data_IF_376839437637
#
_entry.id   IF_376839437637
#
_cell.length_a   1.000
_cell.length_b   1.000
_cell.length_c   1.000
_cell.angle_alpha   90.00
_cell.angle_beta   90.00
_cell.angle_gamma   90.00
#
_symmetry.space_group_name_H-M   'P 1'
#
loop_
_entity.id
_entity.type
_entity.pdbx_description
1 polymer ?
#
# COMPACT_ATOMS: atom_id res chain seq x y z
N UNK A 1 -39.57 11.90 37.12
CA UNK A 1 -38.81 13.33 36.78
C UNK A 1 -37.79 13.18 37.62
N UNK A 2 -36.70 13.07 37.16
CA UNK A 2 -35.46 13.03 37.50
C UNK A 2 -34.37 13.63 37.04
N UNK A 3 -34.14 14.97 36.86
CA UNK A 3 -32.53 15.36 35.99
C UNK A 3 -31.77 14.81 36.31
N UNK A 4 -30.90 14.74 35.28
CA UNK A 4 -29.82 14.51 35.09
C UNK A 4 -29.03 15.42 35.82
N UNK A 5 -27.97 15.29 37.09
CA UNK A 5 -26.79 15.87 36.85
C UNK A 5 -26.09 16.08 36.05
N UNK A 6 -25.86 17.25 35.44
CA UNK A 6 -24.29 17.64 34.45
C UNK A 6 -23.47 17.96 35.45
N UNK A 7 -22.81 17.14 35.49
CA UNK A 7 -20.64 16.93 35.83
C UNK A 7 -20.18 17.91 34.55
N UNK A 8 -19.72 19.75 35.44
CA UNK A 8 -18.63 20.23 34.08
C UNK A 8 -17.86 19.09 33.40
N UNK A 9 -17.70 19.16 31.95
CA UNK A 9 -16.75 18.72 31.33
C UNK A 9 -15.36 20.22 31.72
N UNK A 10 -14.22 18.84 31.87
CA UNK A 10 -13.13 19.44 32.38
C UNK A 10 -12.29 20.27 31.05
N UNK A 11 -12.59 21.82 31.01
CA UNK A 11 -12.00 22.85 30.08
C UNK A 11 -10.06 22.36 29.95
N UNK A 12 -9.66 22.73 28.92
CA UNK A 12 -8.46 22.51 28.92
C UNK A 12 -7.56 23.01 29.60
N UNK A 13 -6.98 23.01 30.74
CA UNK A 13 -6.68 23.97 31.56
C UNK A 13 -5.05 24.44 31.29
N UNK A 14 -5.57 25.80 30.61
CA UNK A 14 -3.96 26.15 30.18
C UNK A 14 -3.41 26.44 31.02
N UNK A 15 -1.92 25.48 30.83
CA UNK A 15 -0.77 25.66 31.53
C UNK A 15 -0.14 26.94 31.83
N UNK A 16 0.10 27.55 32.83
CA UNK A 16 0.79 28.72 33.30
C UNK A 16 1.95 28.75 32.40
N UNK A 17 2.00 29.90 31.70
CA UNK A 17 3.57 30.37 31.21
C UNK A 17 4.45 31.01 32.27
N UNK A 18 5.20 29.78 31.57
CA UNK A 18 6.40 29.72 32.53
C UNK A 18 7.16 28.39 32.74
N UNK A 19 6.47 27.64 32.72
CA UNK A 19 6.63 26.13 33.20
C UNK A 19 8.05 25.68 31.55
N UNK A 20 8.95 24.73 32.04
CA UNK A 20 9.86 24.53 31.47
C UNK A 20 9.26 23.79 30.17
N UNK A 21 9.69 23.54 29.11
CA UNK A 21 8.99 22.44 28.31
C UNK A 21 9.74 21.14 28.60
N UNK A 22 8.54 20.29 29.09
CA UNK A 22 8.38 19.35 29.40
C UNK A 22 9.53 17.96 27.91
N UNK A 23 10.30 17.26 27.91
CA UNK A 23 11.01 16.50 27.16
C UNK A 23 9.86 15.30 27.27
N UNK A 24 10.08 14.44 25.64
CA UNK A 24 9.55 13.87 24.99
C UNK A 24 9.60 12.31 25.96
N UNK A 25 8.93 11.62 26.55
CA UNK A 25 9.34 10.44 27.20
C UNK A 25 9.18 9.64 25.55
N UNK A 26 10.49 8.99 25.47
CA UNK A 26 10.67 8.35 23.92
C UNK A 26 10.84 6.65 24.89
N UNK A 27 10.61 6.98 25.55
CA UNK A 27 11.24 5.06 26.01
C UNK A 27 9.74 4.69 26.31
N UNK A 28 8.81 5.18 26.94
CA UNK A 28 7.19 4.85 27.18
C UNK A 28 6.50 4.93 26.07
N UNK A 29 6.74 5.87 25.23
CA UNK A 29 5.94 6.36 23.77
C UNK A 29 6.22 4.86 22.74
N UNK A 30 8.01 4.76 22.88
CA UNK A 30 8.67 3.63 21.97
C UNK A 30 7.90 1.89 22.28
N UNK A 31 8.09 1.96 24.33
CA UNK A 31 7.17 0.77 24.64
C UNK A 31 5.87 1.03 24.51
N UNK A 32 5.44 1.92 24.60
CA UNK A 32 3.71 1.21 24.01
C UNK A 32 3.44 1.10 22.33
N UNK A 33 4.86 1.56 21.48
CA UNK A 33 4.78 1.18 20.09
C UNK A 33 4.67 -0.33 20.02
N UNK A 34 5.91 -1.15 21.02
CA UNK A 34 5.83 -2.46 21.12
C UNK A 34 4.59 -2.81 21.36
N UNK A 35 4.09 -2.72 22.51
CA UNK A 35 2.49 -2.83 22.99
C UNK A 35 1.79 -3.26 21.35
N UNK A 36 1.74 -2.17 20.92
CA UNK A 36 0.77 -1.71 19.66
C UNK A 36 1.26 -3.14 18.88
N UNK A 37 2.57 -3.32 18.23
CA UNK A 37 3.01 -4.09 17.72
C UNK A 37 2.66 -5.72 18.16
N UNK A 38 2.76 -5.86 19.18
CA UNK A 38 2.33 -7.68 19.97
C UNK A 38 0.81 -7.56 19.98
N UNK A 39 0.62 -6.44 19.84
CA UNK A 39 -1.30 -6.69 19.66
C UNK A 39 -1.82 -6.85 18.59
N UNK A 40 -1.06 -6.34 17.66
CA UNK A 40 -1.78 -6.26 16.36
C UNK A 40 -0.10 -6.64 15.01
N UNK A 41 0.13 -7.81 14.90
CA UNK A 41 1.24 -7.66 14.45
C UNK A 41 1.38 -7.35 12.69
N UNK A 42 0.50 -7.78 12.24
CA UNK A 42 0.37 -7.28 11.10
C UNK A 42 0.22 -6.15 10.96
N UNK A 43 0.51 -4.84 11.73
CA UNK A 43 0.88 -3.38 11.35
C UNK A 43 2.03 -3.12 11.46
N UNK A 44 2.80 -4.12 12.04
CA UNK A 44 4.27 -3.63 12.75
C UNK A 44 5.11 -3.07 11.25
N UNK A 45 4.56 -3.40 10.11
CA UNK A 45 5.50 -2.44 9.22
C UNK A 45 5.15 -1.43 9.26
N UNK A 46 3.93 -0.77 9.22
CA UNK A 46 3.33 0.77 9.18
C UNK A 46 3.91 1.18 10.75
N UNK A 47 3.48 0.80 11.79
CA UNK A 47 3.98 1.32 12.54
C UNK A 47 5.27 1.67 13.21
N UNK A 48 6.30 1.18 12.23
CA UNK A 48 7.69 1.86 12.46
C UNK A 48 8.02 2.29 11.69
N UNK A 49 6.82 2.12 9.69
CA UNK A 49 7.49 3.77 8.95
C UNK A 49 7.45 4.43 9.25
N UNK A 50 5.78 4.89 10.52
CA UNK A 50 5.72 5.97 11.15
C UNK A 50 6.97 7.10 11.70
N UNK A 51 7.25 8.09 11.18
CA UNK A 51 8.47 9.14 11.95
C UNK A 51 7.86 9.91 13.13
N UNK A 52 8.34 9.83 14.39
CA UNK A 52 7.84 10.39 15.34
C UNK A 52 8.62 11.98 15.20
N UNK A 53 7.85 13.29 15.62
CA UNK A 53 7.89 14.61 15.49
C UNK A 53 7.71 14.98 16.68
N UNK A 54 8.31 14.99 17.78
CA UNK A 54 8.13 16.08 18.97
C UNK A 54 7.18 17.59 18.59
N UNK A 55 6.00 17.46 18.73
CA UNK A 55 5.39 18.95 18.82
C UNK A 55 4.31 18.97 20.10
N UNK A 56 4.35 20.73 20.68
CA UNK A 56 3.94 20.94 21.46
C UNK A 56 2.88 21.60 21.23
N UNK A 57 2.26 21.98 19.82
CA UNK A 57 1.19 22.41 19.45
C UNK A 57 0.21 21.26 19.07
N UNK A 58 0.74 20.36 18.88
CA UNK A 58 -0.53 19.53 19.26
C UNK A 58 -1.17 19.16 20.15
N UNK A 59 -2.29 18.57 20.40
CA UNK A 59 -2.54 18.35 21.78
C UNK A 59 -2.39 16.98 22.28
N UNK A 60 -2.84 15.94 21.47
CA UNK A 60 -2.16 14.62 21.93
C UNK A 60 -1.46 14.07 20.59
N UNK A 61 -1.77 12.81 20.09
CA UNK A 61 -0.77 12.66 18.99
C UNK A 61 -1.88 13.02 17.44
N UNK A 62 -0.83 12.90 16.32
CA UNK A 62 -1.41 13.08 15.30
C UNK A 62 -0.84 12.83 14.20
N UNK A 63 -1.29 12.69 12.75
CA UNK A 63 -0.27 12.80 11.84
C UNK A 63 -0.81 13.48 10.57
N UNK A 64 0.49 13.28 9.48
CA UNK A 64 0.24 14.22 8.50
C UNK A 64 0.13 13.21 7.15
N UNK A 65 0.10 14.01 6.17
CA UNK A 65 -0.10 12.98 4.94
C UNK A 65 1.40 12.16 4.58
N UNK A 66 2.17 12.44 4.94
CA UNK A 66 3.70 12.04 5.06
C UNK A 66 3.92 11.28 5.63
N UNK A 67 3.11 10.49 6.47
CA UNK A 67 3.58 9.39 7.57
C UNK A 67 4.56 9.93 8.64
N UNK A 68 4.34 11.35 9.20
CA UNK A 68 5.16 11.73 10.28
C UNK A 68 3.75 11.92 11.30
N UNK A 69 4.32 11.46 12.46
CA UNK A 69 3.72 10.88 13.88
C UNK A 69 3.90 12.61 14.72
N UNK A 70 3.02 13.77 14.87
CA UNK A 70 3.35 14.65 15.79
C UNK A 70 2.77 13.89 16.77
N UNK A 71 3.62 14.22 18.29
CA UNK A 71 3.61 13.54 19.27
C UNK A 71 3.76 14.69 20.74
N UNK A 72 2.98 14.95 21.34
CA UNK A 72 2.88 15.99 22.69
C UNK A 72 3.70 15.30 24.21
N UNK A 73 4.58 16.01 24.08
CA UNK A 73 5.15 15.18 25.43
C UNK A 73 4.12 15.32 26.47
N UNK A 74 3.38 16.29 26.64
CA UNK A 74 2.11 16.24 27.54
C UNK A 74 1.14 14.90 27.72
N UNK A 75 1.07 15.07 26.73
CA UNK A 75 0.34 14.09 26.28
C UNK A 75 0.61 12.82 26.98
N UNK A 76 1.73 12.49 26.11
CA UNK A 76 2.36 11.14 26.49
C UNK A 76 2.69 10.77 28.18
N UNK A 77 3.38 12.15 28.64
CA UNK A 77 3.48 12.14 30.37
C UNK A 77 1.59 11.70 31.17
N UNK A 78 0.75 12.58 30.72
CA UNK A 78 -0.44 11.97 31.26
C UNK A 78 -1.42 10.58 30.91
N UNK A 79 -1.02 10.06 30.16
CA UNK A 79 -1.48 8.92 29.48
C UNK A 79 -0.84 7.54 29.69
N UNK A 80 -1.21 6.41 29.93
CA UNK A 80 -0.79 4.98 30.43
C UNK A 80 -0.40 4.74 28.92
N UNK A 81 0.67 3.82 28.98
CA UNK A 81 1.64 2.91 27.85
C UNK A 81 0.64 1.88 27.34
N UNK A 82 -0.33 1.87 27.83
CA UNK A 82 -1.71 1.23 27.42
C UNK A 82 -2.98 1.63 26.35
N UNK A 83 -2.76 2.88 26.89
CA UNK A 83 -3.49 3.66 25.97
C UNK A 83 -3.35 4.48 24.74
N UNK A 84 -2.05 4.76 25.06
CA UNK A 84 -0.54 4.70 23.94
C UNK A 84 -0.54 3.67 22.85
N UNK A 85 -0.83 2.75 23.33
CA UNK A 85 -0.61 1.39 22.54
C UNK A 85 -2.05 1.62 21.18
N UNK A 86 -2.62 1.82 22.19
CA UNK A 86 -4.55 1.96 21.27
C UNK A 86 -3.83 2.86 20.53
N UNK A 87 -3.67 4.63 21.13
CA UNK A 87 -3.49 5.42 20.26
C UNK A 87 -2.60 4.99 18.86
N UNK A 88 -1.42 4.43 19.18
CA UNK A 88 -0.49 4.05 17.98
C UNK A 88 -1.34 3.26 17.13
N UNK A 89 -2.27 1.88 17.45
CA UNK A 89 -3.02 1.29 16.36
C UNK A 89 -3.83 2.30 15.64
N UNK A 90 -4.85 3.28 16.42
CA UNK A 90 -5.69 4.27 15.85
C UNK A 90 -5.05 5.59 14.89
N UNK A 91 -4.12 6.16 15.46
CA UNK A 91 -3.24 7.32 14.30
C UNK A 91 -2.50 6.42 12.84
N UNK A 92 -1.71 4.75 13.26
CA UNK A 92 -1.57 4.25 11.97
C UNK A 92 -2.44 4.20 10.63
N UNK A 93 -4.47 3.93 11.35
CA UNK A 93 -5.44 3.18 11.19
C UNK A 93 -5.49 3.97 9.73
N UNK A 94 -5.34 5.79 10.51
CA UNK A 94 -5.48 6.85 9.35
C UNK A 94 -5.03 6.65 8.16
N UNK A 95 -3.86 6.14 8.05
CA UNK A 95 -2.76 6.53 7.11
C UNK A 95 -2.97 4.85 6.60
N UNK A 96 -3.18 4.31 6.80
CA UNK A 96 -3.12 3.18 6.24
C UNK A 96 -4.80 2.42 5.38
N UNK A 97 -5.59 3.18 5.96
CA UNK A 97 -6.93 3.18 5.49
C UNK A 97 -7.42 4.74 4.50
N UNK A 98 -6.18 5.30 4.34
CA UNK A 98 -6.10 6.81 3.39
C UNK A 98 -7.74 7.64 3.62
N UNK A 99 -7.52 7.40 5.11
CA UNK A 99 -8.82 8.87 5.03
C UNK A 99 -8.63 9.90 4.65
N UNK A 100 -7.32 10.48 4.61
CA UNK A 100 -7.19 11.97 3.78
C UNK A 100 -7.91 11.99 2.71
N UNK A 101 -6.92 11.22 1.92
CA UNK A 101 -8.21 11.07 0.44
C UNK A 101 -9.21 10.63 0.04
N UNK A 102 -9.25 10.04 1.21
CA UNK A 102 -11.33 9.32 0.81
C UNK A 102 -11.99 10.01 1.40
N UNK A 103 -11.60 10.84 2.46
CA UNK A 103 -12.02 12.58 2.59
C UNK A 103 -11.99 13.59 1.39
N UNK A 104 -11.47 13.64 0.96
CA UNK A 104 -11.41 14.35 -0.10
C UNK A 104 -12.59 14.06 -1.48
N UNK A 105 -12.38 13.16 -1.48
CA UNK A 105 -13.00 12.44 -3.01
C UNK A 105 -14.43 12.51 -1.91
N UNK A 106 -14.96 12.19 -0.74
CA UNK A 106 -16.22 12.54 -0.58
C UNK A 106 -16.41 13.79 -0.19
N UNK A 107 -15.72 15.21 0.37
CA UNK A 107 -16.31 16.10 0.42
C UNK A 107 -16.78 16.81 -0.90
N UNK A 108 -15.33 16.01 -2.28
CA UNK A 108 -16.08 16.77 -3.87
C UNK A 108 -17.55 16.25 -4.20
N UNK A 109 -17.72 15.27 -3.37
CA UNK A 109 -18.65 14.33 -3.90
C UNK A 109 -20.30 15.01 -3.26
N UNK A 110 -20.27 15.51 -2.08
CA UNK A 110 -20.99 16.03 -1.47
C UNK A 110 -20.64 17.45 -2.03
N UNK A 111 -19.82 18.69 -2.80
CA UNK A 111 -20.30 19.41 -2.49
C UNK A 111 -19.76 20.61 -1.59
N UNK A 112 -19.18 20.01 -0.02
CA UNK A 112 -18.75 20.77 1.10
C UNK A 112 -17.18 20.72 0.90
N UNK A 113 -16.88 21.96 1.78
CA UNK A 113 -15.44 22.76 2.18
C UNK A 113 -15.60 23.02 3.27
N UNK A 114 -14.38 23.12 3.68
CA UNK A 114 -14.38 23.98 4.89
C UNK A 114 -13.98 23.24 6.73
N UNK A 115 -13.62 23.84 7.56
CA UNK A 115 -13.39 23.38 8.66
C UNK A 115 -14.58 22.23 9.41
N UNK A 116 -15.59 22.69 9.19
CA UNK A 116 -16.83 21.59 9.80
C UNK A 116 -16.86 20.62 9.10
N UNK A 117 -16.50 20.73 7.74
CA UNK A 117 -16.53 19.37 6.69
C UNK A 117 -15.34 18.56 6.73
N UNK A 118 -14.28 18.95 6.99
CA UNK A 118 -12.89 18.23 7.62
C UNK A 118 -13.42 17.90 9.10
N UNK A 119 -13.83 18.03 9.87
CA UNK A 119 -13.81 17.59 11.25
C UNK A 119 -14.76 16.35 10.80
N UNK A 120 -15.77 16.98 10.60
CA UNK A 120 -17.06 15.76 9.84
C UNK A 120 -16.11 14.39 9.50
N UNK A 121 -15.19 14.49 8.62
CA UNK A 121 -14.68 13.69 7.92
C UNK A 121 -13.70 12.75 9.02
N UNK A 122 -13.36 13.67 9.98
CA UNK A 122 -12.20 13.17 11.04
C UNK A 122 -12.85 12.42 11.95
N UNK A 123 -14.29 12.72 12.28
CA UNK A 123 -15.17 12.16 13.48
C UNK A 123 -15.52 10.89 12.94
N UNK A 124 -15.95 10.65 11.59
CA UNK A 124 -16.06 9.58 10.20
C UNK A 124 -15.01 8.55 10.88
N UNK A 125 -14.06 8.90 10.30
CA UNK A 125 -12.69 8.09 10.06
C UNK A 125 -12.42 7.08 11.75
N UNK A 126 -12.51 8.59 12.36
CA UNK A 126 -12.74 7.94 13.91
C UNK A 126 -13.51 7.14 14.32
N UNK A 127 -14.75 6.95 14.18
CA UNK A 127 -15.70 5.88 14.20
C UNK A 127 -15.35 4.72 13.03
N UNK A 128 -14.91 4.58 12.13
CA UNK A 128 -14.29 3.67 11.11
C UNK A 128 -13.44 2.81 11.49
N UNK A 129 -12.60 3.58 12.40
CA UNK A 129 -11.11 2.90 13.28
C UNK A 129 -11.62 2.45 14.49
N UNK A 130 -12.45 3.23 14.91
CA UNK A 130 -12.84 2.73 16.72
C UNK A 130 -13.67 1.61 16.87
N UNK A 131 -14.20 1.14 15.85
CA UNK A 131 -15.10 0.23 15.53
C UNK A 131 -14.59 -1.14 16.17
N UNK A 132 -13.32 -1.35 15.44
CA UNK A 132 -12.77 -2.70 15.46
C UNK A 132 -11.03 -2.78 15.83
N UNK A 133 -10.62 -1.38 16.25
CA UNK A 133 -9.10 -1.44 16.53
C UNK A 133 -8.69 -1.90 17.92
N UNK A 134 -9.91 -2.02 19.28
CA UNK A 134 -9.49 -2.22 19.88
C UNK A 134 -9.85 -3.71 20.53
N UNK A 135 -10.09 -4.41 21.79
CA UNK A 135 -9.95 -5.41 22.24
C UNK A 135 -8.29 -6.47 21.71
N UNK A 136 -8.48 -7.44 22.39
CA UNK A 136 -7.27 -8.53 22.21
C UNK A 136 -5.75 -7.86 22.74
N UNK A 137 -5.81 -7.49 23.57
CA UNK A 137 -4.41 -6.74 24.10
C UNK A 137 -4.19 -4.62 23.91
N UNK A 138 -5.41 -4.49 23.26
CA UNK A 138 -5.48 -3.03 23.24
C UNK A 138 -6.74 -2.66 24.33
N UNK A 139 -6.75 -1.31 24.94
CA UNK A 139 -8.10 -0.76 25.52
C UNK A 139 -8.45 0.27 24.63
N UNK A 140 -10.16 0.82 24.78
CA UNK A 140 -10.73 1.73 24.28
C UNK A 140 -9.66 3.10 24.39
N UNK A 141 -9.20 3.97 23.75
CA UNK A 141 -8.87 5.09 23.98
C UNK A 141 -10.05 5.88 25.00
N UNK A 142 -10.02 6.57 26.22
CA UNK A 142 -10.38 7.57 26.94
C UNK A 142 -11.14 8.54 26.04
N UNK A 143 -12.01 9.20 26.27
CA UNK A 143 -13.07 10.35 25.56
C UNK A 143 -12.75 10.53 24.36
N UNK A 144 -11.86 9.16 23.06
CA UNK A 144 -12.53 9.12 22.12
C UNK A 144 -13.76 9.37 21.12
N UNK A 145 -14.04 9.42 20.00
CA UNK A 145 -15.21 9.27 19.70
C UNK A 145 -15.59 7.41 19.01
N UNK A 146 -16.67 7.08 18.93
CA UNK A 146 -17.05 6.25 18.63
C UNK A 146 -18.54 5.80 18.02
N UNK A 147 -18.36 4.93 16.95
CA UNK A 147 -20.10 4.73 16.67
C UNK A 147 -21.21 4.84 17.75
N UNK A 148 -21.31 4.57 19.52
CA UNK A 148 -21.98 4.42 20.22
C UNK A 148 -21.96 5.88 20.78
N UNK A 149 -21.12 6.43 20.82
CA UNK A 149 -20.93 7.72 21.37
C UNK A 149 -22.25 8.99 20.14
N UNK A 150 -22.04 8.36 19.40
CA UNK A 150 -22.50 9.31 17.99
C UNK A 150 -24.18 8.27 17.62
N UNK A 151 -24.63 7.50 18.27
CA UNK A 151 -25.72 6.80 18.20
C UNK A 151 -26.40 6.16 16.97
N UNK A 152 -24.84 5.90 16.14
CA UNK A 152 -25.31 5.54 15.17
C UNK A 152 -24.43 3.64 15.08
N UNK A 153 -24.72 2.97 14.01
CA UNK A 153 -24.31 1.53 14.21
C UNK A 153 -23.21 1.20 14.06
N UNK A 154 -22.59 0.43 14.29
CA UNK A 154 -21.24 0.00 14.19
C UNK A 154 -20.51 -0.90 12.48
N UNK A 155 -20.00 -1.50 12.41
CA UNK A 155 -19.67 -1.93 11.14
C UNK A 155 -19.15 -1.03 10.05
N UNK A 156 -19.55 0.45 10.03
CA UNK A 156 -19.56 1.10 8.61
C UNK A 156 -18.22 2.15 8.20
N UNK A 157 -18.33 2.23 7.23
CA UNK A 157 -17.12 3.11 6.21
C UNK A 157 -17.15 4.47 6.76
N UNK A 158 -16.23 5.04 7.04
CA UNK A 158 -16.08 6.77 7.14
C UNK A 158 -17.24 7.10 6.15
N UNK A 159 -17.14 7.12 4.89
CA UNK A 159 -18.02 7.80 3.81
C UNK A 159 -19.45 7.24 4.16
N UNK A 160 -20.05 6.59 5.24
CA UNK A 160 -21.56 5.78 5.47
C UNK A 160 -21.68 6.74 6.87
N UNK A 161 -20.76 6.74 7.75
CA UNK A 161 -21.05 7.26 9.00
C UNK A 161 -21.02 9.02 8.38
N UNK A 162 -20.30 9.54 7.86
CA UNK A 162 -19.82 10.87 7.63
C UNK A 162 -21.21 11.12 6.54
N UNK A 163 -22.13 10.69 6.30
CA UNK A 163 -23.31 10.88 5.56
C UNK A 163 -24.37 11.03 6.46
N UNK A 164 -24.25 10.34 7.91
CA UNK A 164 -25.21 9.82 9.07
C UNK A 164 -25.45 10.76 9.71
N UNK A 165 -24.37 11.98 9.83
CA UNK A 165 -24.71 12.99 11.20
C UNK A 165 -24.02 14.38 10.49
N UNK A 166 -24.49 15.20 10.80
CA UNK A 166 -24.51 16.82 10.83
C UNK A 166 -23.96 17.52 11.77
N UNK A 167 -22.68 18.56 11.61
CA UNK A 167 -21.90 18.84 13.29
C UNK A 167 -22.88 20.18 13.17
N UNK A 168 -24.41 19.45 14.15
CA UNK A 168 -25.09 20.64 14.84
C UNK A 168 -24.36 21.39 15.92
N UNK A 169 -24.91 22.42 16.86
CA UNK A 169 -24.44 22.79 18.18
C UNK A 169 -24.33 21.38 18.99
N UNK A 170 -25.35 19.84 19.36
CA UNK A 170 -24.62 19.09 19.18
C UNK A 170 -23.30 18.51 19.73
N UNK A 171 -22.87 18.39 18.89
CA UNK A 171 -21.30 17.89 18.43
C UNK A 171 -19.96 19.13 18.52
N UNK A 172 -20.48 20.42 18.96
CA UNK A 172 -19.48 21.19 19.04
C UNK A 172 -18.69 20.69 20.19
N UNK A 173 -18.62 20.22 20.93
CA UNK A 173 -17.98 19.80 22.59
C UNK A 173 -16.78 18.53 21.55
N UNK A 174 -16.96 18.16 20.10
CA UNK A 174 -16.38 17.42 19.82
C UNK A 174 -14.77 17.98 18.67
N UNK A 175 -15.02 18.99 18.85
CA UNK A 175 -14.29 20.24 17.64
C UNK A 175 -12.27 19.84 18.52
N UNK A 176 -12.17 19.79 19.68
CA UNK A 176 -10.98 19.48 19.75
C UNK A 176 -10.29 17.85 19.42
N UNK A 177 -11.29 17.01 19.03
CA UNK A 177 -10.80 16.10 18.38
C UNK A 177 -10.14 16.26 17.23
N UNK A 178 -9.04 15.84 17.43
CA UNK A 178 -8.23 16.52 16.04
C UNK A 178 -6.69 15.47 15.55
N UNK A 179 -6.95 14.30 14.87
CA UNK A 179 -6.02 13.20 14.12
C UNK A 179 -4.90 13.82 13.60
N UNK A 180 -4.92 15.18 12.62
CA UNK A 180 -4.46 15.56 12.39
C UNK A 180 -4.98 15.69 10.17
N UNK A 181 -3.76 16.41 10.03
CA UNK A 181 -4.36 16.24 7.85
C UNK A 181 -4.05 14.61 7.33
N UNK A 182 -3.14 13.60 7.85
CA UNK A 182 -3.55 12.44 7.83
C UNK A 182 -5.06 11.67 7.47
N UNK A 183 -5.30 11.96 8.87
CA UNK A 183 -6.99 11.63 9.12
C UNK A 183 -8.12 12.67 7.94
N UNK A 184 -8.03 13.74 8.30
CA UNK A 184 -9.21 14.39 7.21
C UNK A 184 -8.65 15.49 5.90
N UNK A 185 -7.56 15.62 5.84
CA UNK A 185 -7.00 16.28 4.69
C UNK A 185 -6.69 17.43 4.80
N UNK A 186 -6.77 18.49 6.00
CA UNK A 186 -6.86 19.36 6.06
C UNK A 186 -5.31 19.88 6.81
N UNK A 187 -4.52 20.65 6.08
CA UNK A 187 -3.02 20.57 6.50
C UNK A 187 -3.06 21.71 7.50
N UNK A 188 -2.44 21.55 9.00
CA UNK A 188 -2.16 22.19 10.37
C UNK A 188 -0.64 23.20 10.33
N UNK A 189 -0.93 24.26 11.25
CA UNK A 189 0.25 24.82 11.20
C UNK A 189 1.67 23.80 11.72
N UNK A 190 1.32 22.70 12.49
CA UNK A 190 2.13 22.25 12.65
C UNK A 190 2.94 20.75 11.64
N UNK A 191 1.73 20.89 10.40
CA UNK A 191 2.45 20.15 9.70
C UNK A 191 3.43 20.31 9.17
N UNK A 192 5.40 19.83 9.29
CA UNK A 192 6.15 20.10 8.07
C UNK A 192 5.73 19.86 6.34
N UNK A 193 4.63 19.66 6.04
CA UNK A 193 4.18 19.67 4.25
C UNK A 193 5.33 18.58 3.74
N UNK A 194 5.18 18.52 2.55
CA UNK A 194 5.63 17.68 1.49
C UNK A 194 7.43 17.51 1.70
N UNK A 195 7.79 19.27 1.53
CA UNK A 195 9.17 19.65 1.81
C UNK A 195 9.94 19.09 3.36
N UNK A 196 9.10 18.82 3.86
CA UNK A 196 9.76 18.50 5.60
C UNK A 196 10.52 17.19 5.37
N UNK A 197 11.41 17.55 6.40
CA UNK A 197 12.24 16.66 6.78
C UNK A 197 11.84 14.89 7.15
N UNK A 198 11.82 13.69 6.77
CA UNK A 198 11.44 12.55 7.22
C UNK A 198 9.98 12.37 7.14
N UNK A 199 9.34 13.03 5.91
CA UNK A 199 7.99 12.33 5.28
C UNK A 199 8.74 11.21 4.23
N UNK A 200 7.62 10.34 4.22
CA UNK A 200 7.59 9.51 3.12
C UNK A 200 7.08 10.05 1.88
N UNK A 201 7.57 9.71 0.81
CA UNK A 201 7.25 9.60 -0.68
C UNK A 201 5.41 8.44 -0.66
N UNK A 202 4.91 9.28 -2.22
CA UNK A 202 3.76 8.32 -2.26
C UNK A 202 4.08 6.98 -2.73
N UNK A 203 5.32 6.86 -3.30
CA UNK A 203 5.86 5.23 -3.48
C UNK A 203 6.09 4.14 -2.14
N UNK A 204 6.95 5.29 -1.19
CA UNK A 204 7.00 4.73 0.42
C UNK A 204 5.85 4.01 0.67
N UNK A 205 4.65 4.85 1.19
CA UNK A 205 3.48 5.06 1.43
C UNK A 205 2.76 3.50 0.96
N UNK A 206 3.10 3.29 -0.47
CA UNK A 206 1.82 2.31 -0.66
C UNK A 206 2.50 1.14 -0.84
N UNK A 207 3.93 1.20 -0.64
CA UNK A 207 4.88 -0.09 -0.16
C UNK A 207 4.75 -0.36 1.45
N UNK A 208 4.55 0.19 2.11
CA UNK A 208 4.09 0.34 3.39
C UNK A 208 2.58 -0.28 3.51
N UNK A 209 1.62 -0.11 3.02
CA UNK A 209 0.16 -0.42 2.82
C UNK A 209 0.36 -1.74 2.10
N UNK A 210 1.24 -2.23 0.60
CA UNK A 210 1.24 -3.11 0.06
C UNK A 210 1.49 -4.09 1.65
N UNK A 211 2.79 -4.01 2.15
CA UNK A 211 3.23 -4.84 2.80
C UNK A 211 2.44 -5.28 4.11
N UNK A 212 2.13 -4.45 4.63
CA UNK A 212 0.79 -4.75 5.63
C UNK A 212 -0.23 -5.16 5.10
N UNK A 213 -0.99 -5.11 4.19
CA UNK A 213 -1.90 -6.28 3.68
C UNK A 213 -1.63 -7.85 2.91
N UNK A 214 -0.24 -7.47 2.95
CA UNK A 214 0.41 -8.84 2.54
C UNK A 214 0.64 -9.69 3.89
N UNK A 215 0.53 -9.15 4.63
CA UNK A 215 0.96 -9.61 6.45
C UNK A 215 -0.57 -10.40 6.75
N UNK A 216 -1.49 -9.14 6.58
CA UNK A 216 -2.76 -9.87 6.95
C UNK A 216 -3.40 -10.91 6.15
N UNK A 217 -3.36 -11.12 4.56
CA UNK A 217 -3.85 -11.97 3.77
C UNK A 217 -2.53 -13.60 3.88
N UNK A 218 -1.53 -13.43 4.18
CA UNK A 218 -0.32 -14.57 4.92
C UNK A 218 -1.12 -15.16 6.08
N UNK A 219 -1.71 -14.36 7.02
CA UNK A 219 -2.02 -14.48 7.81
C UNK A 219 -3.30 -14.20 9.03
N UNK A 220 -4.20 -14.69 8.17
CA UNK A 220 -5.69 -14.34 8.23
C UNK A 220 -6.08 -14.17 9.69
N UNK A 221 -5.91 -15.32 10.26
CA UNK A 221 -6.24 -15.64 11.33
C UNK A 221 -6.31 -14.64 13.05
N UNK A 222 -5.34 -13.29 12.82
CA UNK A 222 -5.58 -12.87 13.81
C UNK A 222 -6.05 -11.60 13.75
N UNK A 223 -6.13 -11.18 11.83
CA UNK A 223 -6.87 -9.84 11.91
C UNK A 223 -8.12 -9.74 11.78
N UNK A 224 -8.96 -8.80 12.38
CA UNK A 224 -10.51 -8.09 12.05
C UNK A 224 -11.38 -8.20 11.18
N UNK A 225 -12.48 -8.59 10.70
CA UNK A 225 -12.84 -8.43 9.47
C UNK A 225 -12.71 -7.54 8.69
N UNK A 226 -12.98 -5.80 9.46
CA UNK A 226 -12.79 -4.45 8.73
C UNK A 226 -10.99 -4.83 8.01
N UNK A 227 -10.15 -5.11 8.93
CA UNK A 227 -8.43 -5.20 7.94
C UNK A 227 -8.50 -6.48 7.05
N UNK A 228 -9.52 -7.28 7.29
CA UNK A 228 -9.28 -8.39 6.39
C UNK A 228 -9.86 -7.79 4.78
N UNK A 229 -10.93 -7.33 5.01
CA UNK A 229 -11.56 -6.69 3.81
C UNK A 229 -10.94 -5.59 3.30
N UNK A 230 -10.08 -4.77 3.82
CA UNK A 230 -9.24 -3.55 3.25
C UNK A 230 -7.85 -4.23 3.09
N UNK A 231 -7.28 -5.53 3.57
CA UNK A 231 -6.63 -5.90 2.84
C UNK A 231 -6.62 -6.49 1.24
N UNK A 232 -7.95 -7.16 1.14
CA UNK A 232 -8.78 -8.06 -0.07
C UNK A 232 -9.02 -6.67 -1.56
N UNK A 233 -9.27 -5.32 -0.41
CA UNK A 233 -9.31 -4.15 -1.18
C UNK A 233 -7.96 -3.44 -1.82
N UNK A 234 -7.34 -3.56 -1.07
CA UNK A 234 -6.19 -2.94 -1.43
C UNK A 234 -5.08 -4.22 -2.43
N UNK A 235 -5.46 -4.68 -2.24
CA UNK A 235 -5.27 -6.21 -3.12
C UNK A 235 -6.30 -6.35 -4.42
N UNK A 236 -6.07 -5.95 -5.64
CA UNK A 236 -6.63 -6.33 -6.58
C UNK A 236 -6.80 -7.82 -7.11
N UNK A 237 -7.54 -8.67 -7.09
CA UNK A 237 -7.26 -9.91 -7.54
C UNK A 237 -6.03 -10.36 -8.73
N UNK A 238 -4.64 -10.55 -8.05
CA UNK A 238 -3.98 -10.15 -9.26
C UNK A 238 -4.23 -11.20 -10.73
N UNK A 239 -3.39 -10.89 -11.79
CA UNK A 239 -3.76 -11.44 -13.14
C UNK A 239 -2.83 -13.45 -12.63
N UNK A 240 -4.06 -14.31 -13.10
CA UNK A 240 -3.68 -15.74 -13.41
C UNK A 240 -2.20 -16.02 -13.75
N UNK A 241 -0.77 -15.51 -13.36
CA UNK A 241 0.15 -15.73 -13.85
C UNK A 241 0.60 -17.09 -13.80
N UNK A 242 0.31 -18.31 -12.83
CA UNK A 242 0.36 -19.41 -13.20
C UNK A 242 -0.47 -20.04 -14.51
N UNK A 243 -1.26 -19.36 -15.07
CA UNK A 243 -1.74 -19.56 -16.02
C UNK A 243 -1.15 -18.62 -17.45
N UNK A 244 -0.93 -17.47 -17.70
CA UNK A 244 -0.66 -16.44 -18.66
C UNK A 244 1.24 -17.05 -18.72
N UNK A 245 1.86 -17.26 -17.58
CA UNK A 245 2.95 -18.18 -17.69
C UNK A 245 3.31 -19.91 -17.84
N UNK A 246 2.09 -20.20 -17.86
CA UNK A 246 1.51 -21.96 -18.29
C UNK A 246 1.99 -21.87 -19.28
N UNK A 247 1.35 -20.91 -20.34
CA UNK A 247 1.84 -21.33 -21.47
C UNK A 247 3.25 -21.27 -21.90
N UNK A 248 4.32 -20.09 -21.44
CA UNK A 248 5.81 -20.08 -21.68
C UNK A 248 6.60 -21.06 -21.18
N UNK A 249 5.68 -21.60 -19.95
CA UNK A 249 6.29 -23.49 -19.51
C UNK A 249 6.17 -24.46 -20.76
N UNK A 250 5.24 -24.04 -21.06
CA UNK A 250 5.25 -25.56 -22.29
C UNK A 250 5.84 -25.28 -23.65
N UNK A 251 6.15 -23.82 -23.80
CA UNK A 251 6.82 -23.38 -24.87
C UNK A 251 8.08 -23.35 -25.14
N UNK A 252 8.73 -23.33 -23.73
CA UNK A 252 9.99 -24.31 -23.54
C UNK A 252 10.30 -24.97 -23.23
N UNK A 253 9.24 -26.34 -23.12
CA UNK A 253 9.36 -27.52 -23.05
C UNK A 253 9.41 -27.64 -24.87
N UNK A 254 8.59 -27.09 -25.67
CA UNK A 254 8.39 -27.30 -26.99
C UNK A 254 9.97 -26.58 -28.11
N UNK A 255 10.65 -25.92 -27.38
CA UNK A 255 11.80 -25.45 -28.58
C UNK A 255 12.87 -26.81 -28.78
N UNK A 256 12.75 -26.58 -29.44
CA UNK A 256 13.73 -28.28 -30.03
C UNK A 256 15.24 -27.69 -29.17
N UNK A 257 15.54 -28.98 -28.33
CA UNK A 257 16.71 -28.74 -27.37
C UNK A 257 16.38 -29.07 -25.65
N UNK A 258 15.31 -28.24 -25.59
CA UNK A 258 15.09 -28.53 -24.00
C UNK A 258 14.34 -29.47 -23.55
N UNK A 259 14.73 -30.24 -24.36
CA UNK A 259 14.42 -32.16 -23.10
C UNK A 259 15.70 -32.94 -22.47
N UNK A 260 16.14 -32.41 -22.26
CA UNK A 260 17.82 -32.92 -21.31
C UNK A 260 18.00 -33.06 -20.28
N UNK A 261 17.27 -32.32 -19.44
CA UNK A 261 17.80 -32.37 -18.21
C UNK A 261 17.18 -34.03 -17.62
N UNK A 262 17.77 -34.90 -17.47
CA UNK A 262 16.66 -36.30 -17.11
C UNK A 262 18.25 -36.22 -16.24
N UNK A 263 16.93 -35.90 -14.43
CA UNK A 263 18.20 -36.19 -13.36
C UNK A 263 18.29 -37.89 -12.32
N UNK A 264 19.16 -38.33 -12.21
CA UNK A 264 19.17 -39.74 -11.61
C UNK A 264 18.83 -39.60 -10.13
N UNK A 265 18.73 -38.21 -9.34
CA UNK A 265 18.98 -37.98 -8.16
C UNK A 265 17.59 -37.86 -7.50
N UNK A 266 16.78 -38.69 -7.53
CA UNK A 266 15.39 -39.37 -7.33
C UNK A 266 14.81 -40.01 -8.73
N UNK A 267 14.96 -41.86 -8.48
CA UNK A 267 14.18 -42.55 -8.93
C UNK A 267 13.01 -42.01 -9.51
N UNK A 268 12.84 -42.13 -10.89
CA UNK A 268 10.97 -41.86 -11.38
C UNK A 268 10.16 -43.13 -10.30
N UNK A 269 8.77 -42.54 -10.55
CA UNK A 269 7.79 -43.54 -9.82
C UNK A 269 8.26 -44.77 -10.93
N UNK A 270 7.89 -45.26 -11.93
CA UNK A 270 7.98 -45.70 -13.39
C UNK A 270 9.05 -46.87 -12.86
N UNK A 271 10.29 -46.73 -11.77
CA UNK A 271 11.19 -47.33 -11.56
C UNK A 271 10.85 -48.63 -10.92
N UNK A 272 9.72 -48.87 -10.13
CA UNK A 272 9.38 -49.26 -9.62
C UNK A 272 8.55 -50.90 -10.47
N UNK A 273 8.36 -50.94 -12.10
CA UNK A 273 8.36 -51.98 -12.96
C UNK A 273 9.36 -52.34 -13.92
N UNK A 274 10.66 -51.53 -13.49
CA UNK A 274 11.79 -51.92 -14.08
C UNK A 274 13.01 -52.25 -12.75
N UNK A 275 13.11 -53.09 -12.05
CA UNK A 275 13.87 -53.73 -11.11
C UNK A 275 15.32 -53.73 -11.56
N UNK A 276 16.27 -53.08 -10.91
CA UNK A 276 17.61 -52.91 -11.29
C UNK A 276 18.07 -51.73 -12.28
N UNK A 277 17.12 -50.88 -13.10
CA UNK A 277 17.56 -49.99 -14.09
C UNK A 277 16.81 -48.29 -13.20
N UNK A 278 17.83 -47.57 -13.01
CA UNK A 278 17.31 -46.23 -12.52
C UNK A 278 16.99 -45.65 -14.11
N UNK A 279 15.61 -45.40 -13.74
CA UNK A 279 15.11 -44.74 -14.62
C UNK A 279 15.49 -43.02 -14.70
N UNK A 280 15.96 -42.29 -15.73
CA UNK A 280 16.00 -40.97 -15.63
C UNK A 280 14.67 -40.38 -14.91
N UNK A 281 14.50 -38.98 -14.17
CA UNK A 281 13.60 -38.14 -13.81
C UNK A 281 13.58 -36.95 -14.96
N UNK A 282 12.32 -36.78 -15.84
CA UNK A 282 12.23 -35.48 -16.29
C UNK A 282 12.38 -34.39 -15.67
N UNK A 283 13.18 -33.51 -15.13
CA UNK A 283 12.90 -31.99 -14.28
C UNK A 283 12.57 -31.39 -14.56
N UNK A 284 11.41 -30.55 -14.50
CA UNK A 284 10.87 -29.26 -15.45
C UNK A 284 11.44 -28.07 -14.39
N UNK A 285 12.60 -27.49 -14.75
CA UNK A 285 13.20 -26.11 -14.72
C UNK A 285 12.02 -25.11 -14.97
N UNK A 286 11.20 -24.26 -13.95
CA UNK A 286 10.70 -23.18 -13.92
C UNK A 286 11.63 -22.36 -15.09
N UNK A 287 10.24 -21.46 -15.60
CA UNK A 287 11.17 -20.31 -16.27
C UNK A 287 11.33 -19.44 -15.51
N UNK A 288 12.31 -18.63 -16.07
CA UNK A 288 13.30 -17.03 -15.40
C UNK A 288 12.46 -16.08 -16.24
N UNK A 289 11.50 -15.43 -15.17
CA UNK A 289 11.12 -14.20 -15.47
C UNK A 289 11.86 -13.05 -15.52
N UNK A 290 11.78 -11.97 -16.24
CA UNK A 290 12.11 -10.70 -16.09
C UNK A 290 10.96 -9.84 -16.46
N UNK A 291 10.48 -9.29 -15.16
CA UNK A 291 9.40 -8.37 -15.15
C UNK A 291 10.07 -6.48 -15.02
N UNK A 292 9.69 -5.70 -16.17
CA UNK A 292 10.03 -4.64 -16.56
C UNK A 292 8.84 -3.60 -16.42
N UNK A 293 8.69 -3.33 -15.18
CA UNK A 293 7.57 -2.50 -14.77
C UNK A 293 8.23 -0.79 -15.54
N UNK A 294 7.32 -0.08 -15.86
CA UNK A 294 7.53 1.20 -16.19
C UNK A 294 7.04 1.71 -14.97
N UNK A 295 7.55 2.69 -15.00
CA UNK A 295 8.05 4.10 -13.82
C UNK A 295 7.65 5.59 -14.57
N UNK A 296 6.96 5.65 -15.73
CA UNK A 296 7.18 7.01 -15.79
C UNK A 296 6.17 8.20 -15.36
N UNK A 297 6.11 9.33 -15.35
CA UNK A 297 5.33 9.97 -15.34
C UNK A 297 3.86 10.17 -15.32
N UNK A 298 3.75 9.00 -16.75
CA UNK A 298 1.98 9.09 -16.70
C UNK A 298 1.67 8.10 -16.25
N UNK A 299 2.42 7.33 -15.13
CA UNK A 299 1.97 5.88 -14.56
C UNK A 299 1.44 6.51 -13.16
N UNK A 300 -0.39 6.23 -12.66
CA UNK A 300 0.32 6.53 -11.44
C UNK A 300 0.49 5.71 -10.18
N UNK A 301 0.85 6.28 -8.83
CA UNK A 301 0.62 5.42 -7.88
C UNK A 301 0.08 4.13 -7.63
N UNK A 302 -1.10 4.54 -7.75
CA UNK A 302 -2.19 3.51 -7.70
C UNK A 302 -1.65 2.13 -9.04
N UNK A 303 -1.37 2.36 -10.08
CA UNK A 303 -1.20 1.54 -11.13
C UNK A 303 0.86 0.81 -10.86
N UNK A 304 1.50 1.71 -9.93
CA UNK A 304 3.10 1.11 -9.66
C UNK A 304 2.90 0.12 -8.13
N UNK A 305 1.25 0.27 -7.62
CA UNK A 305 1.07 -0.69 -6.40
C UNK A 305 0.34 -1.92 -7.22
N UNK A 306 -0.44 -1.60 -8.47
CA UNK A 306 -0.12 -3.11 -8.84
C UNK A 306 0.36 -3.79 -9.58
N UNK A 307 1.52 -3.10 -9.92
CA UNK A 307 2.58 -3.44 -11.10
C UNK A 307 3.31 -4.44 -9.74
N UNK A 308 3.65 -3.79 -8.26
CA UNK A 308 4.25 -4.72 -7.35
C UNK A 308 3.21 -5.79 -7.47
N UNK A 309 1.77 -5.86 -6.95
CA UNK A 309 1.19 -6.48 -6.59
C UNK A 309 1.02 -8.03 -7.44
N UNK A 310 1.46 -7.56 -9.06
CA UNK A 310 1.37 -8.27 -9.83
C UNK A 310 2.68 -9.28 -9.81
N UNK A 311 3.75 -8.42 -9.63
CA UNK A 311 5.36 -8.98 -9.54
C UNK A 311 5.47 -9.77 -8.62
N UNK A 312 4.74 -9.66 -6.96
CA UNK A 312 4.92 -10.57 -6.23
C UNK A 312 3.36 -11.53 -6.37
N UNK A 313 2.90 -11.85 -7.41
CA UNK A 313 1.66 -12.54 -8.30
C UNK A 313 2.48 -13.53 -9.07
N UNK A 314 3.44 -13.37 -9.35
CA UNK A 314 4.66 -13.88 -10.39
C UNK A 314 5.20 -14.40 -9.63
N UNK A 315 6.01 -13.55 -8.52
CA UNK A 315 7.03 -14.89 -7.60
C UNK A 315 6.13 -15.61 -7.02
N UNK A 316 5.27 -15.67 -6.50
CA UNK A 316 4.13 -17.06 -5.58
C UNK A 316 3.64 -17.86 -6.72
N UNK A 317 3.69 -17.27 -8.51
CA UNK A 317 3.20 -18.47 -9.09
C UNK A 317 4.24 -19.04 -9.42
N UNK A 318 5.76 -18.88 -8.91
CA UNK A 318 7.16 -19.78 -9.55
C UNK A 318 7.80 -20.83 -7.84
N UNK A 319 6.63 -20.93 -7.01
CA UNK A 319 6.86 -21.30 -5.77
C UNK A 319 7.66 -20.50 -4.76
N UNK A 320 7.91 -19.39 -5.32
CA UNK A 320 8.51 -18.44 -3.96
C UNK A 320 9.96 -18.25 -4.20
N UNK A 321 10.56 -18.74 -5.40
CA UNK A 321 12.01 -18.97 -5.93
C UNK A 321 12.26 -17.42 -6.57
N UNK A 322 13.11 -17.03 -5.27
CA UNK A 322 13.39 -15.29 -5.94
C UNK A 322 14.80 -15.19 -7.26
N UNK A 323 15.28 -16.66 -7.16
CA UNK A 323 16.00 -16.47 -8.46
C UNK A 323 16.18 -16.57 -9.55
N UNK A 324 14.35 -16.69 -9.42
CA UNK A 324 14.02 -16.94 -11.27
C UNK A 324 13.37 -16.11 -11.28
N UNK A 325 12.92 -14.46 -10.68
CA UNK A 325 12.52 -13.55 -11.02
C UNK A 325 13.50 -12.22 -10.80
N UNK A 326 13.87 -11.36 -11.89
CA UNK A 326 14.22 -10.29 -11.98
C UNK A 326 13.37 -9.04 -12.29
N UNK A 327 13.00 -7.44 -11.49
CA UNK A 327 12.49 -6.62 -11.71
C UNK A 327 13.45 -5.45 -12.35
N UNK A 328 12.97 -5.12 -13.37
CA UNK A 328 13.70 -3.51 -14.17
C UNK A 328 12.48 -2.58 -14.03
N UNK A 329 13.13 -2.23 -13.57
CA UNK A 329 12.56 -0.53 -13.14
C UNK A 329 12.74 0.69 -14.62
N UNK A 330 11.83 1.28 -15.72
CA UNK A 330 12.39 1.37 -16.48
C UNK A 330 11.04 3.22 -16.60
N UNK A 331 12.51 4.52 -16.39
CA UNK A 331 12.00 5.48 -16.63
C UNK A 331 13.09 6.36 -17.52
N UNK A 332 12.71 7.42 -18.49
CA UNK A 332 13.55 8.19 -19.39
C UNK A 332 14.26 9.19 -19.06
N UNK A 333 13.59 9.90 -17.38
CA UNK A 333 14.85 10.59 -16.90
C UNK A 333 15.88 10.08 -15.78
N UNK A 334 15.79 8.80 -15.63
CA UNK A 334 17.06 7.84 -14.72
C UNK A 334 17.80 7.60 -15.98
N UNK A 335 18.05 7.05 -17.11
CA UNK A 335 18.85 6.22 -18.39
C UNK A 335 19.36 5.13 -17.87
N UNK A 336 18.55 4.74 -15.91
CA UNK A 336 18.91 4.02 -15.02
C UNK A 336 17.99 2.90 -14.81
N UNK A 337 17.99 1.45 -15.62
CA UNK A 337 17.48 0.33 -15.11
C UNK A 337 18.20 -0.22 -13.43
N UNK A 338 17.12 -0.05 -12.93
CA UNK A 338 17.46 -0.69 -11.74
C UNK A 338 17.22 -2.22 -11.31
N UNK A 339 17.94 -2.86 -11.37
CA UNK A 339 17.58 -4.17 -10.82
C UNK A 339 17.33 -3.97 -9.20
N UNK A 340 16.28 -4.59 -9.02
CA UNK A 340 15.45 -4.64 -7.40
C UNK A 340 16.30 -5.79 -6.37
N UNK A 341 17.83 -5.74 -5.61
CA UNK A 341 18.34 -6.85 -5.55
C UNK A 341 17.21 -7.90 -4.22
N UNK A 342 17.41 -9.34 -4.70
CA UNK A 342 16.70 -10.43 -3.67
C UNK A 342 16.05 -9.96 -2.25
N UNK A 343 16.75 -8.82 -1.71
CA UNK A 343 17.44 -8.89 -0.39
C UNK A 343 16.67 -7.46 0.16
N UNK A 344 16.84 -6.48 -0.65
CA UNK A 344 15.81 -5.08 -0.34
C UNK A 344 14.97 -4.65 -0.89
N UNK A 345 13.93 -4.75 -0.41
CA UNK A 345 12.52 -4.22 -1.05
C UNK A 345 12.99 -3.36 -2.36
N UNK A 346 11.86 -3.75 -2.75
CA UNK A 346 11.83 -3.07 -4.97
C UNK A 346 11.40 -1.63 -4.42
N UNK A 347 12.63 -0.93 -4.88
CA UNK A 347 12.58 0.38 -4.98
C UNK A 347 12.48 0.56 -6.57
N UNK A 348 11.41 1.30 -6.50
CA UNK A 348 11.32 1.94 -7.76
C UNK A 348 11.14 3.70 -7.99
N UNK A 349 11.98 4.00 -8.90
CA UNK A 349 12.25 5.39 -8.78
C UNK A 349 12.36 5.99 -10.25
N UNK A 350 11.37 6.91 -10.20
CA UNK A 350 10.89 7.12 -11.60
C UNK A 350 9.62 8.47 -11.63
N UNK A 351 9.94 9.31 -12.67
CA UNK A 351 8.84 10.68 -13.03
C UNK A 351 9.34 11.19 -14.58
N UNK A 352 9.87 10.72 -15.58
CA UNK A 352 10.18 11.34 -16.78
C UNK A 352 9.46 10.58 -17.65
N UNK A 353 9.43 10.60 -19.36
CA UNK A 353 8.80 9.80 -20.00
C UNK A 353 9.15 8.42 -20.09
N UNK A 354 8.70 7.25 -21.07
CA UNK A 354 9.04 5.85 -21.27
C UNK A 354 9.85 5.54 -22.25
N UNK A 355 10.78 4.51 -22.35
CA UNK A 355 11.29 3.74 -23.58
C UNK A 355 10.76 2.02 -22.61
N UNK A 356 10.14 1.71 -22.93
CA UNK A 356 10.09 0.23 -22.87
C UNK A 356 11.44 -0.66 -23.25
N UNK A 357 11.49 0.13 -24.95
CA UNK A 357 12.98 -0.87 -25.85
C UNK A 357 14.44 -0.49 -25.17
N UNK A 358 14.48 0.05 -23.91
CA UNK A 358 16.00 -0.11 -23.19
C UNK A 358 15.71 -1.00 -22.41
N UNK A 359 14.24 -1.27 -21.64
CA UNK A 359 13.56 -2.03 -20.80
C UNK A 359 13.74 -3.45 -21.37
N UNK A 360 13.11 -3.61 -22.53
CA UNK A 360 13.65 -4.78 -23.09
C UNK A 360 14.93 -5.65 -23.52
N UNK A 361 15.74 -4.29 -23.82
CA UNK A 361 17.76 -4.41 -24.50
C UNK A 361 18.40 -5.06 -23.11
N UNK A 362 17.39 -4.45 -22.28
CA UNK A 362 18.36 -4.34 -20.93
C UNK A 362 17.98 -6.33 -20.22
N UNK A 363 16.78 -6.46 -20.23
CA UNK A 363 16.01 -8.01 -19.83
C UNK A 363 16.87 -8.66 -20.39
N UNK A 364 17.41 -8.58 -22.14
CA UNK A 364 18.34 -9.85 -22.82
C UNK A 364 19.00 -9.49 -22.54
N UNK A 365 19.93 -8.85 -22.37
CA UNK A 365 20.97 -8.88 -22.19
C UNK A 365 21.55 -9.91 -20.79
N UNK A 366 21.04 -9.61 -19.92
CA UNK A 366 20.80 -10.60 -18.75
C UNK A 366 21.55 -12.44 -19.39
N UNK A 367 22.32 -12.74 -18.22
CA UNK A 367 23.14 -14.03 -18.16
C UNK A 367 22.70 -14.14 -16.75
N UNK A 368 21.81 -15.79 -16.76
CA UNK A 368 20.97 -16.24 -17.66
C UNK A 368 20.08 -15.15 -18.46
N UNK A 369 19.69 -15.52 -19.80
CA UNK A 369 19.11 -15.09 -20.35
C UNK A 369 17.13 -15.45 -19.59
N UNK A 370 16.29 -14.24 -20.19
CA UNK A 370 15.04 -14.45 -19.32
C UNK A 370 13.99 -15.60 -20.37
N UNK A 371 13.42 -16.69 -19.89
CA UNK A 371 12.77 -17.32 -20.93
C UNK A 371 11.45 -16.46 -21.14
N UNK A 372 11.09 -15.65 -20.24
CA UNK A 372 9.60 -15.12 -20.25
C UNK A 372 10.38 -13.55 -19.64
N UNK A 373 9.83 -12.12 -20.56
CA UNK A 373 9.73 -10.66 -20.25
C UNK A 373 8.19 -10.49 -19.85
N UNK A 374 7.93 -9.92 -18.93
CA UNK A 374 6.53 -9.37 -18.34
C UNK A 374 6.84 -7.79 -18.35
N UNK A 375 6.41 -6.85 -19.05
CA UNK A 375 6.08 -6.23 -19.35
C UNK A 375 4.70 -5.42 -18.37
N UNK A 376 4.92 -4.12 -17.29
CA UNK A 376 4.11 -3.68 -16.60
C UNK A 376 3.97 -2.06 -16.86
N UNK A 377 3.01 -1.53 -17.61
CA UNK A 377 3.04 -0.48 -18.03
C UNK A 377 1.45 0.24 -18.16
N UNK A 378 1.45 1.35 -18.90
CA UNK A 378 -0.06 2.17 -19.27
C UNK A 378 -0.05 2.06 -21.00
N UNK A 379 1.37 1.61 -21.59
CA UNK A 379 1.24 1.54 -22.75
C UNK A 379 1.49 2.72 -23.66
N UNK A 380 2.02 3.95 -22.94
CA UNK A 380 2.04 5.10 -23.70
C UNK A 380 3.68 5.14 -23.85
N UNK A 381 4.15 4.15 -24.80
CA UNK A 381 5.75 3.75 -24.47
C UNK A 381 5.73 3.45 -26.29
N UNK A 382 7.51 3.75 -26.91
CA UNK A 382 7.94 3.44 -27.82
C UNK A 382 8.19 1.63 -27.36
N UNK A 383 7.54 0.61 -28.88
CA UNK A 383 7.86 -0.82 -28.25
C UNK A 383 8.97 -1.14 -29.14
N UNK A 384 9.53 -2.18 -28.72
CA UNK A 384 10.80 -2.89 -29.77
C UNK A 384 9.75 -3.55 -31.43
N UNK A 385 10.93 -2.85 -32.73
CA UNK A 385 10.02 -3.28 -33.55
C UNK A 385 10.00 -4.75 -33.51
N UNK A 386 11.04 -5.42 -33.44
CA UNK A 386 10.76 -7.16 -33.51
C UNK A 386 10.45 -7.30 -32.40
N UNK A 387 9.92 -8.72 -32.60
CA UNK A 387 9.58 -10.02 -31.35
C UNK A 387 10.76 -10.33 -30.49
N UNK A 388 11.08 -10.05 -28.94
CA UNK A 388 11.86 -10.82 -28.46
C UNK A 388 12.32 -12.14 -28.60
N UNK A 389 13.77 -12.99 -28.40
CA UNK A 389 13.59 -14.25 -28.57
C UNK A 389 12.99 -15.17 -27.48
N UNK A 390 12.30 -14.42 -26.62
CA UNK A 390 11.52 -15.01 -25.63
C UNK A 390 10.15 -14.77 -25.26
N UNK A 391 9.21 -15.44 -24.56
CA UNK A 391 8.11 -14.87 -24.51
C UNK A 391 8.13 -13.63 -24.20
N UNK A 392 6.63 -12.84 -24.40
CA UNK A 392 6.53 -11.67 -23.72
C UNK A 392 4.91 -11.51 -22.90
N UNK A 393 4.84 -11.19 -22.02
CA UNK A 393 3.53 -11.07 -21.94
C UNK A 393 3.38 -9.56 -21.25
N UNK A 394 2.77 -8.59 -21.54
CA UNK A 394 2.22 -7.34 -21.24
C UNK A 394 1.24 -6.92 -20.42
N UNK A 395 1.18 -6.47 -19.14
CA UNK A 395 -0.07 -6.32 -18.22
C UNK A 395 0.00 -4.39 -18.29
N UNK A 396 -1.27 -4.78 -19.30
CA UNK A 396 -1.86 -3.10 -19.23
C UNK A 396 -2.47 -2.34 -17.81
N UNK A 397 -2.01 -1.18 -17.72
CA UNK A 397 -3.26 -0.69 -17.07
C UNK A 397 -4.72 -0.30 -17.22
N UNK A 398 -5.42 -0.21 -16.35
CA UNK A 398 -6.63 0.37 -17.30
C UNK A 398 -6.78 1.52 -17.41
N UNK A 399 -6.74 2.18 -18.68
CA UNK A 399 -7.51 3.58 -18.46
C UNK A 399 -8.95 3.80 -19.51
N UNK A 400 -9.78 4.09 -18.71
CA UNK A 400 -10.85 4.20 -19.28
C UNK A 400 -10.52 5.24 -20.79
N UNK A 401 -11.69 4.33 -21.52
CA UNK A 401 -11.54 4.96 -23.18
C UNK A 401 -12.57 6.19 -23.03
N UNK A 402 -12.08 7.14 -22.65
CA UNK A 402 -12.75 8.45 -23.20
C UNK A 402 -12.63 8.67 -24.41
N UNK A 403 -13.91 8.43 -25.65
CA UNK A 403 -13.82 8.64 -26.87
C UNK A 403 -14.27 9.98 -27.57
N UNK A 404 -12.83 10.67 -26.62
CA UNK A 404 -12.23 11.98 -27.02
C UNK A 404 -10.90 11.58 -26.91
N UNK A 405 -10.05 11.78 -28.62
CA UNK A 405 -9.27 11.92 -29.01
C UNK A 405 -9.07 14.00 -28.95
N UNK A 406 -8.61 14.36 -27.49
CA UNK A 406 -7.77 15.57 -27.32
C UNK A 406 -7.12 15.50 -25.73
N UNK A 407 -6.26 15.70 -25.61
CA UNK A 407 -5.93 16.36 -24.55
C UNK A 407 -3.84 15.61 -24.30
N UNK A 408 -3.82 15.99 -25.43
CA UNK A 408 -1.94 16.38 -25.07
C UNK A 408 -2.35 17.51 -26.15
N UNK A 409 -2.20 18.65 -25.38
CA UNK A 409 -2.47 20.25 -26.23
C UNK A 409 -1.17 20.41 -26.70
N UNK A 410 -0.51 20.10 -27.10
CA UNK A 410 1.34 19.91 -27.94
C UNK A 410 0.51 19.23 -29.31
N UNK A 411 -0.42 17.86 -29.51
CA UNK A 411 -0.37 17.18 -30.10
C UNK A 411 -1.56 16.52 -30.13
N UNK A 412 -2.57 17.27 -31.20
CA UNK A 412 -4.18 16.56 -31.61
C UNK A 412 -3.71 15.17 -32.43
N UNK A 413 -2.94 15.06 -32.76
CA UNK A 413 -2.13 13.57 -34.24
C UNK A 413 -1.97 12.72 -32.57
N UNK A 414 -2.13 12.73 -31.41
CA UNK A 414 -0.64 11.24 -30.78
C UNK A 414 -2.19 10.58 -30.73
N UNK A 415 -2.00 8.95 -31.11
CA UNK A 415 -2.46 7.90 -30.95
C UNK A 415 -1.37 7.29 -30.26
N UNK A 416 -1.61 6.99 -29.33
CA UNK A 416 -0.66 5.62 -28.08
C UNK A 416 -0.25 4.33 -29.31
N UNK A 417 0.90 3.86 -29.34
CA UNK A 417 1.10 2.98 -29.98
C UNK A 417 0.69 1.64 -29.69
N UNK A 418 -0.42 1.01 -30.09
CA UNK A 418 -1.19 -0.10 -29.72
C UNK A 418 0.11 -1.31 -29.38
N UNK A 419 -0.63 -2.13 -28.43
CA UNK A 419 0.89 -3.28 -27.81
C UNK A 419 1.30 -3.82 -29.16
N UNK A 420 2.31 -4.56 -29.38
CA UNK A 420 3.14 -5.03 -30.78
C UNK A 420 1.97 -6.67 -30.51
N UNK A 421 1.17 -6.86 -31.56
CA UNK A 421 0.67 -8.18 -31.63
C UNK A 421 1.24 -9.60 -31.37
N UNK A 422 2.59 -9.45 -31.60
CA UNK A 422 3.32 -10.32 -30.79
C UNK A 422 3.57 -10.74 -29.24
N UNK A 423 2.88 -9.90 -28.47
CA UNK A 423 3.11 -9.94 -27.29
C UNK A 423 1.67 -10.49 -26.67
N UNK A 424 1.36 -11.29 -25.51
CA UNK A 424 0.39 -11.53 -25.39
C UNK A 424 -0.24 -10.20 -24.04
N UNK A 425 -0.88 -9.94 -24.72
CA UNK A 425 -1.81 -8.47 -23.82
C UNK A 425 -2.92 -8.84 -22.32
N UNK A 426 -2.64 -8.46 -21.29
CA UNK A 426 -3.42 -8.43 -20.22
C UNK A 426 -4.20 -7.29 -19.91
N UNK A 427 -5.55 -6.71 -19.40
CA UNK A 427 -5.78 -5.76 -18.82
C UNK A 427 -5.27 -5.88 -17.24
N UNK A 428 -4.87 -5.14 -16.40
CA UNK A 428 -4.58 -5.32 -14.86
C UNK A 428 -5.58 -4.74 -14.66
N UNK A 429 -6.29 -4.86 -13.35
CA UNK A 429 -7.13 -4.59 -12.39
C UNK A 429 -7.25 -3.48 -11.56
#
# INVERSE_FOLDING_TARGET
MNAPVNAPVSTPLSAPAGAPPLPLDTEKLFAARLHAVRARPYLATALFAMHVVESSRVPTMAVDRHWRCYVSPRFVERTSEEVLASVWVHEVSHLLRDHARRGDRLLRAMDREGPGARLQVNLAADCEINDDAFGDGLVRIPDAVYPDTLRLPANQLMEEYARRFSLDSEFQHLVWLECGSGADGWEREWDLGPEGAHGLNDQERDLVRFRVAQGITARPGRAPAGWRRWADEVFHPPQPWRQLLGAAIRSTVAAAGAGEDYSYGRPSRRSTSLPGVVLPSLRRRPPRVTVVVDTSGSVSDRELGSALLETAAILRALDGRRDLVSVISCDAAARTVREAAADSGWVLIGGGGTDLRNGFSTALRRRPAPDVIVALTDGQTPWPSSPPPCRTVIGLFPRPYTGSVADDEDNPDYRPDTPPDWAKVVTLS
#
